data_IF_052211066738
#
_entry.id   IF_052211066738
#
_cell.length_a   1.000
_cell.length_b   1.000
_cell.length_c   1.000
_cell.angle_alpha   90.00
_cell.angle_beta   90.00
_cell.angle_gamma   90.00
#
_symmetry.space_group_name_H-M   'P 1'
#
loop_
_entity.id
_entity.type
_entity.pdbx_description
1 polymer ?
#
# COMPACT_ATOMS: atom_id res chain seq x y z
N UNK A 1 0.63 5.14 3.05
CA UNK A 1 0.81 4.52 0.74
C UNK A 1 0.72 5.72 0.33
N UNK A 2 -0.84 5.91 0.52
CA UNK A 2 -1.65 7.06 -0.56
C UNK A 2 -0.54 8.82 0.08
N UNK A 3 -0.58 8.78 1.15
CA UNK A 3 0.17 10.05 1.14
C UNK A 3 1.74 10.09 0.47
N UNK A 4 2.12 9.11 0.33
CA UNK A 4 4.07 9.17 0.28
C UNK A 4 3.64 10.23 -1.28
N UNK A 5 2.51 9.02 -2.02
CA UNK A 5 1.95 9.38 -3.53
C UNK A 5 1.76 10.56 -4.20
N UNK A 6 0.52 10.87 -2.84
CA UNK A 6 0.29 12.11 -3.03
C UNK A 6 1.42 13.62 -3.10
N UNK A 7 2.38 12.93 -2.43
CA UNK A 7 3.10 14.14 -2.18
C UNK A 7 4.48 14.16 -2.83
N UNK A 8 4.74 12.87 -3.27
CA UNK A 8 5.82 12.81 -4.59
C UNK A 8 4.97 13.47 -5.89
N UNK A 9 3.78 13.35 -6.31
CA UNK A 9 3.25 13.49 -7.50
C UNK A 9 2.70 15.53 -7.16
N UNK A 10 3.04 16.08 -6.41
CA UNK A 10 3.16 17.19 -5.89
C UNK A 10 4.54 18.27 -5.59
N UNK A 11 5.12 17.25 -5.58
CA UNK A 11 6.21 18.00 -5.12
C UNK A 11 6.26 18.03 -3.68
N UNK A 12 5.69 17.37 -2.78
CA UNK A 12 5.94 17.94 -1.65
C UNK A 12 6.74 17.22 -0.22
N UNK A 13 7.35 17.44 0.48
CA UNK A 13 8.77 16.80 0.77
C UNK A 13 7.18 15.15 2.01
N UNK A 14 8.01 14.08 2.13
CA UNK A 14 7.72 13.27 2.82
C UNK A 14 8.54 12.90 4.28
N UNK A 15 8.16 12.48 5.41
CA UNK A 15 9.03 11.93 6.29
C UNK A 15 9.10 10.61 6.36
N UNK A 16 9.32 9.18 6.08
CA UNK A 16 10.11 8.15 6.50
C UNK A 16 10.61 8.05 8.02
N UNK A 17 10.10 7.21 8.72
CA UNK A 17 10.26 6.36 9.91
C UNK A 17 10.81 5.55 10.20
N UNK A 18 12.01 5.29 9.91
CA UNK A 18 12.92 4.25 10.13
C UNK A 18 11.92 2.99 11.13
N UNK A 19 12.79 1.76 10.53
CA UNK A 19 12.88 0.31 11.40
C UNK A 19 10.96 0.06 11.46
N UNK A 20 10.38 1.05 10.69
CA UNK A 20 8.79 0.42 11.06
C UNK A 20 8.86 -0.56 9.69
N UNK A 21 7.93 -1.89 9.79
CA UNK A 21 7.41 -2.35 8.79
C UNK A 21 5.95 -3.01 8.78
N UNK A 22 5.29 -3.26 7.34
CA UNK A 22 3.58 -3.05 7.28
C UNK A 22 3.69 -4.07 6.05
N UNK A 23 2.38 -4.62 5.65
CA UNK A 23 1.97 -5.51 4.68
C UNK A 23 1.23 -4.22 4.04
N UNK A 24 1.09 -4.01 2.65
CA UNK A 24 -0.08 -3.57 2.02
C UNK A 24 -0.70 -4.24 0.84
N UNK A 25 -1.56 -3.91 0.89
CA UNK A 25 -2.45 -4.97 -0.15
C UNK A 25 -3.46 -4.15 -1.06
N UNK A 26 -3.30 -4.21 -2.54
CA UNK A 26 -3.80 -3.13 -3.79
C UNK A 26 -5.53 -3.74 -3.60
N UNK A 27 -6.36 -2.35 -3.88
CA UNK A 27 -7.59 -2.24 -3.45
C UNK A 27 -8.33 -3.64 -4.49
N UNK A 28 -8.12 -3.76 -5.26
CA UNK A 28 -8.93 -4.71 -6.71
C UNK A 28 -8.63 -6.13 -5.95
N UNK A 29 -7.72 -6.54 -4.89
CA UNK A 29 -7.30 -7.57 -4.74
C UNK A 29 -8.71 -7.79 -3.03
N UNK A 30 -8.42 -6.56 -2.56
CA UNK A 30 -9.34 -6.81 -1.58
C UNK A 30 -11.20 -6.48 -1.91
N UNK A 31 -11.18 -5.97 -2.97
CA UNK A 31 -12.45 -6.07 -3.63
C UNK A 31 -13.22 -7.25 -4.23
N UNK A 32 -12.00 -8.31 -4.61
CA UNK A 32 -12.45 -9.46 -4.98
C UNK A 32 -12.84 -10.92 -3.70
N UNK A 33 -11.92 -10.21 -2.67
CA UNK A 33 -11.82 -11.26 -2.01
C UNK A 33 -13.20 -11.06 -1.03
N UNK A 34 -13.99 -9.68 -0.87
CA UNK A 34 -14.84 -9.16 -0.25
C UNK A 34 -16.54 -9.81 -0.98
N UNK A 35 -16.13 -9.84 -2.29
CA UNK A 35 -17.16 -10.36 -3.34
C UNK A 35 -17.22 -11.71 -2.98
N UNK A 36 -16.13 -12.17 -2.54
CA UNK A 36 -16.29 -13.80 -2.14
C UNK A 36 -16.65 -14.28 -1.10
N UNK A 37 -17.15 -13.00 -0.41
CA UNK A 37 -18.50 -13.35 0.82
C UNK A 37 -19.73 -13.63 0.80
N UNK A 38 -20.39 -13.29 -0.82
CA UNK A 38 -21.64 -13.77 -1.16
C UNK A 38 -21.31 -15.57 -1.45
N UNK A 39 -20.42 -15.84 -2.19
CA UNK A 39 -20.38 -17.01 -2.14
C UNK A 39 -20.14 -18.15 -1.13
N UNK A 40 -19.76 -17.63 0.12
CA UNK A 40 -19.38 -18.05 0.84
C UNK A 40 -19.33 -17.75 2.40
N UNK A 41 -20.74 -17.31 2.52
CA UNK A 41 -21.15 -16.21 3.37
C UNK A 41 -21.08 -17.63 5.24
N UNK A 42 -20.54 -17.09 6.29
CA UNK A 42 -20.76 -17.36 7.59
C UNK A 42 -21.08 -16.36 8.42
N UNK A 43 -22.10 -16.76 8.67
CA UNK A 43 -22.77 -15.51 9.87
C UNK A 43 -21.71 -15.67 11.40
N UNK A 44 -21.85 -14.41 11.72
CA UNK A 44 -20.58 -14.45 12.92
C UNK A 44 -19.44 -14.46 12.63
N UNK A 45 -18.68 -14.52 11.56
CA UNK A 45 -17.05 -14.84 10.91
C UNK A 45 -16.40 -13.38 11.29
N UNK A 46 -15.50 -13.52 11.64
CA UNK A 46 -14.74 -12.20 10.91
C UNK A 46 -13.31 -12.62 10.33
N UNK A 47 -12.86 -11.76 9.54
CA UNK A 47 -11.99 -12.15 8.52
C UNK A 47 -11.44 -11.15 8.71
N UNK A 48 -9.92 -10.97 8.55
CA UNK A 48 -8.94 -10.18 7.87
C UNK A 48 -8.79 -9.82 6.61
N UNK A 49 -8.61 -8.97 6.06
CA UNK A 49 -8.12 -9.02 4.38
C UNK A 49 -6.84 -7.79 4.65
N UNK A 50 -5.71 -8.33 4.13
CA UNK A 50 -4.50 -7.86 4.00
C UNK A 50 -3.21 -8.38 2.91
N UNK A 51 -2.41 -7.41 2.89
CA UNK A 51 -1.10 -7.96 2.10
C UNK A 51 -0.39 -9.08 2.98
N UNK A 52 0.18 -9.80 2.12
CA UNK A 52 0.90 -11.33 2.79
C UNK A 52 2.50 -10.49 2.78
N UNK A 53 2.64 -9.69 2.14
CA UNK A 53 4.22 -9.35 2.10
C UNK A 53 4.63 -8.19 2.95
N UNK A 54 5.83 -8.69 3.53
CA UNK A 54 5.93 -7.17 4.28
C UNK A 54 7.49 -6.17 3.62
N UNK A 55 7.04 -5.27 4.00
CA UNK A 55 8.05 -4.48 3.65
C UNK A 55 8.43 -2.96 4.73
N UNK A 56 9.44 -2.70 4.54
CA UNK A 56 9.55 -1.27 5.24
C UNK A 56 9.30 -0.20 5.07
N UNK A 57 9.24 1.04 5.77
CA UNK A 57 8.52 2.05 5.05
C UNK A 57 9.62 2.55 4.37
N UNK A 58 11.00 2.38 4.30
CA UNK A 58 12.08 2.45 3.30
C UNK A 58 11.83 2.59 2.05
N UNK A 59 11.44 0.80 2.15
CA UNK A 59 11.24 0.35 0.61
C UNK A 59 9.88 0.94 0.45
N UNK A 60 9.05 1.23 1.07
CA UNK A 60 7.78 2.04 0.09
C UNK A 60 8.15 2.98 0.03
N UNK A 61 8.83 4.02 0.34
CA UNK A 61 9.23 5.42 -0.04
C UNK A 61 10.24 5.09 -1.48
N UNK A 62 10.71 3.91 -1.32
CA UNK A 62 12.07 3.96 -2.83
C UNK A 62 11.10 3.79 -3.44
N UNK A 63 9.72 2.66 -3.58
CA UNK A 63 9.09 2.27 -4.68
C UNK A 63 8.18 3.26 -4.91
N UNK A 64 7.69 4.66 -4.07
CA UNK A 64 7.07 5.57 -4.62
C UNK A 64 8.01 6.40 -5.89
N UNK A 65 9.19 6.78 -5.34
CA UNK A 65 10.43 7.37 -5.87
C UNK A 65 10.31 6.88 -7.27
N UNK A 66 10.36 5.41 -7.62
CA UNK A 66 10.53 4.82 -8.56
C UNK A 66 9.65 5.20 -9.45
N UNK A 67 8.55 4.72 -9.00
CA UNK A 67 6.78 4.76 -9.60
C UNK A 67 6.67 6.44 -10.02
N UNK A 68 6.96 7.22 -9.37
CA UNK A 68 6.33 8.65 -9.55
C UNK A 68 7.68 9.37 -10.68
N UNK A 69 8.93 9.09 -10.28
CA UNK A 69 10.16 9.90 -10.57
C UNK A 69 10.49 11.27 -9.97
N UNK A 70 9.79 11.53 -8.42
CA UNK A 70 9.86 12.33 -7.67
C UNK A 70 11.02 12.87 -7.11
N UNK A 71 12.08 13.76 -6.77
CA UNK A 71 13.05 14.26 -6.54
C UNK A 71 13.62 13.49 -5.27
N UNK A 72 14.17 13.14 -5.01
CA UNK A 72 14.83 11.83 -3.42
C UNK A 72 15.32 12.59 -2.65
N UNK A 73 15.25 14.33 -2.74
CA UNK A 73 15.73 14.84 -2.15
C UNK A 73 14.33 15.62 -1.07
N UNK A 74 12.94 15.29 -1.28
CA UNK A 74 11.83 15.46 -1.03
C UNK A 74 11.63 14.49 0.41
N UNK A 75 12.46 13.16 0.68
CA UNK A 75 12.73 12.38 1.18
C UNK A 75 12.92 12.95 2.58
N UNK A 76 12.58 13.09 3.92
CA UNK A 76 12.88 12.67 5.09
C UNK A 76 12.90 11.76 6.15
N UNK A 77 13.99 11.37 6.41
CA UNK A 77 14.72 10.24 7.02
C UNK A 77 14.61 10.66 8.99
N UNK A 78 13.45 9.98 9.64
CA UNK A 78 13.82 9.93 11.01
C UNK A 78 13.66 9.23 11.82
N UNK A 79 14.55 8.78 12.89
CA UNK A 79 14.38 8.38 13.80
C UNK A 79 12.66 7.53 13.85
N UNK A 80 13.17 6.01 14.86
CA UNK A 80 11.34 5.78 15.09
C UNK A 80 10.71 6.67 15.57
N UNK A 81 9.28 6.70 15.28
CA UNK A 81 8.31 7.41 15.44
C UNK A 81 7.55 6.77 16.95
N UNK A 82 7.53 8.16 17.97
CA UNK A 82 7.56 7.49 19.49
C UNK A 82 5.60 6.84 19.66
N UNK A 83 5.26 5.93 20.10
CA UNK A 83 4.11 5.31 20.65
C UNK A 83 2.98 4.71 19.15
N UNK A 84 4.34 4.55 18.01
CA UNK A 84 3.81 3.51 16.97
C UNK A 84 4.33 2.14 16.76
N UNK A 85 3.45 1.26 16.52
CA UNK A 85 3.69 -0.32 16.53
C UNK A 85 5.15 -0.38 15.03
N UNK A 86 5.92 -0.70 15.70
CA UNK A 86 7.34 -0.98 14.58
C UNK A 86 6.57 -2.18 13.31
N UNK A 87 6.27 -3.20 14.08
CA UNK A 87 5.87 -4.48 12.91
C UNK A 87 4.80 -4.41 12.87
N UNK A 88 3.33 -4.48 11.65
CA UNK A 88 2.47 -4.56 11.38
C UNK A 88 2.26 -5.59 10.45
N UNK A 89 1.62 -6.77 10.87
CA UNK A 89 1.75 -7.84 10.33
C UNK A 89 0.06 -8.09 10.36
N UNK A 90 -1.10 -8.63 9.56
CA UNK A 90 -2.35 -8.69 9.62
C UNK A 90 -2.05 -10.57 9.35
N UNK A 91 -2.68 -11.62 10.17
CA UNK A 91 -3.19 -13.02 9.66
C UNK A 91 -4.29 -13.00 8.93
N UNK A 92 -3.86 -13.64 7.82
CA UNK A 92 -4.95 -13.37 6.64
C UNK A 92 -5.42 -15.13 6.44
N UNK A 93 -4.78 -15.88 6.72
CA UNK A 93 -4.54 -17.33 6.82
C UNK A 93 -6.40 -17.88 6.77
N UNK A 94 -7.18 -17.12 7.46
CA UNK A 94 -8.68 -17.85 7.48
C UNK A 94 -9.04 -16.88 5.93
N UNK A 95 -9.00 -15.92 5.62
CA UNK A 95 -9.42 -15.12 4.21
C UNK A 95 -8.96 -15.68 3.05
N UNK A 96 -7.64 -16.60 3.19
CA UNK A 96 -7.16 -17.22 2.28
C UNK A 96 -7.75 -18.83 2.36
N UNK A 97 -8.36 -19.12 3.25
CA UNK A 97 -8.54 -20.44 3.40
C UNK A 97 -10.39 -20.42 2.76
N UNK A 98 -11.01 -19.61 3.34
CA UNK A 98 -12.69 -19.09 3.50
C UNK A 98 -13.15 -18.58 2.14
N UNK A 99 -12.05 -17.71 1.94
CA UNK A 99 -12.77 -16.24 1.21
C UNK A 99 -11.43 -16.46 -0.40
N UNK A 100 -10.90 -17.05 -0.64
CA UNK A 100 -9.69 -17.06 -1.69
C UNK A 100 -9.01 -16.08 -1.78
N UNK A 101 -8.64 -15.54 -0.76
CA UNK A 101 -8.03 -13.99 -0.92
C UNK A 101 -6.34 -13.89 -1.31
N UNK A 102 -5.87 -13.43 -1.99
CA UNK A 102 -5.20 -13.76 -3.06
C UNK A 102 -4.01 -12.33 -3.13
N UNK A 103 -2.95 -12.07 -2.95
CA UNK A 103 -2.37 -10.53 -3.27
C UNK A 103 -1.93 -11.12 -4.87
N UNK A 104 -2.61 -10.82 -5.69
CA UNK A 104 -2.09 -10.94 -7.19
C UNK A 104 -1.50 -9.56 -7.73
N UNK A 105 -1.13 -8.33 -6.92
CA UNK A 105 -0.29 -7.09 -7.30
C UNK A 105 0.66 -7.03 -6.61
N UNK A 106 1.99 -6.78 -6.52
CA UNK A 106 3.01 -6.05 -6.25
C UNK A 106 3.09 -5.10 -5.32
N UNK A 107 3.59 -4.56 -4.42
CA UNK A 107 3.88 -3.02 -3.98
C UNK A 107 4.11 -2.18 -5.03
N UNK A 108 5.23 -2.37 -5.80
CA UNK A 108 5.12 -1.81 -7.19
C UNK A 108 3.87 -1.56 -7.98
N UNK A 109 3.46 -2.76 -8.26
CA UNK A 109 2.25 -2.80 -9.19
C UNK A 109 0.65 -2.01 -8.69
N UNK A 110 1.02 -1.96 -7.26
CA UNK A 110 -0.07 -1.40 -6.59
C UNK A 110 0.08 0.20 -6.48
N UNK A 111 1.36 0.57 -6.23
CA UNK A 111 1.63 1.74 -6.48
C UNK A 111 1.68 2.65 -7.85
N UNK A 112 2.15 2.08 -8.54
CA UNK A 112 2.17 2.66 -10.01
C UNK A 112 0.10 2.91 -10.39
N UNK A 113 -0.21 1.83 -10.49
CA UNK A 113 -2.10 1.97 -10.74
C UNK A 113 -2.78 2.67 -9.82
N UNK A 114 -2.01 3.31 -8.79
CA UNK A 114 -2.86 4.20 -7.57
C UNK A 114 -1.94 5.52 -8.26
N UNK A 115 -0.87 5.58 -8.32
CA UNK A 115 -0.06 6.62 -8.58
C UNK A 115 -0.70 7.24 -10.16
N UNK A 116 -1.03 6.38 -11.19
CA UNK A 116 -1.78 6.26 -12.53
C UNK A 116 -3.16 6.76 -12.00
N UNK A 117 -4.13 6.60 -11.55
CA UNK A 117 -5.58 7.07 -10.51
C UNK A 117 -5.29 8.38 -10.29
N UNK A 118 -4.32 8.81 -8.72
CA UNK A 118 -4.27 10.03 -8.76
C UNK A 118 -3.68 10.98 -9.77
N UNK A 119 -2.91 10.74 -10.25
CA UNK A 119 -3.04 11.69 -12.15
C UNK A 119 -4.09 12.04 -12.40
N UNK A 120 -4.76 11.36 -12.93
CA UNK A 120 -6.32 11.41 -13.38
C UNK A 120 -7.12 12.18 -12.51
N UNK A 121 -7.60 11.68 -11.31
CA UNK A 121 -8.49 12.93 -10.30
C UNK A 121 -8.01 13.92 -10.03
N UNK A 122 -6.06 14.17 -10.01
CA UNK A 122 -5.78 15.28 -9.46
C UNK A 122 -5.67 16.24 -11.00
N UNK A 123 -5.40 16.03 -12.08
CA UNK A 123 -5.27 16.23 -13.31
C UNK A 123 -3.97 16.59 -13.35
N UNK A 124 -3.28 15.96 -13.09
CA UNK A 124 -1.58 16.10 -13.24
C UNK A 124 -1.34 15.37 -14.20
N UNK A 125 0.08 16.06 -14.73
CA UNK A 125 0.68 15.56 -15.67
C UNK A 125 1.14 14.21 -15.96
N UNK A 126 0.61 13.13 -16.78
CA UNK A 126 1.10 12.39 -16.77
C UNK A 126 2.91 11.82 -17.14
N UNK A 127 3.28 10.99 -16.35
CA UNK A 127 4.82 10.69 -16.76
C UNK A 127 5.18 10.81 -17.81
N UNK A 128 6.12 11.58 -18.54
CA UNK A 128 6.06 11.49 -19.91
C UNK A 128 6.50 10.26 -20.38
N UNK A 129 5.87 10.27 -21.69
CA UNK A 129 6.97 9.06 -22.43
C UNK A 129 8.38 9.25 -22.73
#
# INVERSE_FOLDING_TARGET
>A
NCRFLYCALHGLPWTVFSGHSRTSTYLADTVRTVANISNNFRAGETYNIGGVDLHTIEQLSDVVLKVTGADSGLVHHQETEILTTKLKRVDTSKSVRDLDHRNSYSLEDGMRLTADWMRSVYHLPQKGT
#
